data_IF_773961735191
#
_entry.id   IF_773961735191
#
_cell.length_a   1.000
_cell.length_b   1.000
_cell.length_c   1.000
_cell.angle_alpha   90.00
_cell.angle_beta   90.00
_cell.angle_gamma   90.00
#
_symmetry.space_group_name_H-M   'P 1'
#
loop_
_entity.id
_entity.type
_entity.pdbx_description
1 polymer ?
#
# COMPACT_ATOMS: atom_id res chain seq x y z
N UNK A 1 1.74 15.68 35.29
CA UNK A 1 3.08 14.87 35.08
C UNK A 1 2.19 13.80 35.90
N UNK A 2 2.41 12.14 35.50
CA UNK A 2 2.44 11.10 36.55
C UNK A 2 3.95 10.19 35.99
N UNK A 3 4.77 10.66 37.45
CA UNK A 3 5.78 9.85 37.28
C UNK A 3 5.62 8.54 37.77
N UNK A 4 6.56 7.57 37.53
CA UNK A 4 6.92 5.67 37.13
C UNK A 4 7.04 5.77 38.65
N UNK A 5 7.59 6.69 39.79
CA UNK A 5 7.73 6.46 40.88
C UNK A 5 6.28 6.72 41.51
N UNK A 6 6.01 7.17 41.21
CA UNK A 6 4.22 7.94 42.03
C UNK A 6 2.82 6.97 41.58
N UNK A 7 2.92 6.23 40.61
CA UNK A 7 1.78 5.57 40.06
C UNK A 7 2.00 3.92 40.09
N UNK A 8 0.61 3.47 40.90
CA UNK A 8 0.63 2.29 41.72
C UNK A 8 1.58 0.97 41.13
N UNK A 9 1.41 0.16 42.41
CA UNK A 9 2.14 -1.48 42.25
C UNK A 9 1.34 -2.40 41.66
N UNK A 10 0.11 -1.99 41.67
CA UNK A 10 -0.90 -3.29 40.94
C UNK A 10 -1.86 -3.33 39.83
N UNK A 11 -2.01 -3.65 38.54
CA UNK A 11 -2.33 -4.14 37.59
C UNK A 11 -3.08 -3.15 37.31
N UNK A 12 -3.33 -2.55 36.14
CA UNK A 12 -4.80 -2.29 35.70
C UNK A 12 -4.15 -1.44 34.47
N UNK A 13 -5.11 -1.35 33.43
CA UNK A 13 -5.24 -0.66 31.69
C UNK A 13 -4.20 0.58 31.93
N UNK A 14 -3.20 0.53 31.42
CA UNK A 14 -2.24 1.73 31.65
C UNK A 14 -2.53 2.10 30.39
N UNK A 15 -3.12 3.45 30.97
CA UNK A 15 -2.94 4.26 29.66
C UNK A 15 -1.71 4.74 28.91
N UNK A 16 -1.50 4.85 27.77
CA UNK A 16 -0.22 4.72 27.66
C UNK A 16 0.41 6.27 27.81
N UNK A 17 1.70 6.34 28.36
CA UNK A 17 2.06 8.01 28.84
C UNK A 17 1.93 8.47 27.75
N UNK A 18 1.18 9.58 28.01
CA UNK A 18 1.50 10.47 26.24
C UNK A 18 3.11 10.85 26.64
N UNK A 19 4.07 10.91 27.64
CA UNK A 19 4.79 11.81 27.87
C UNK A 19 5.78 11.55 26.58
N UNK A 20 6.09 10.37 26.00
CA UNK A 20 6.76 9.81 25.11
C UNK A 20 5.87 10.25 23.81
N UNK A 21 4.80 11.22 23.52
CA UNK A 21 4.45 11.50 22.34
C UNK A 21 5.14 12.95 21.72
N UNK A 22 5.25 13.75 20.61
CA UNK A 22 5.57 14.73 20.75
C UNK A 22 5.21 16.24 21.06
N UNK A 23 3.49 15.87 21.09
CA UNK A 23 3.00 16.65 22.79
C UNK A 23 3.59 16.45 23.89
N UNK A 24 4.14 15.15 24.71
CA UNK A 24 4.55 14.52 25.67
C UNK A 24 6.13 15.49 26.15
N UNK A 25 6.82 15.03 24.92
CA UNK A 25 8.26 15.15 25.16
C UNK A 25 8.36 16.90 25.15
N UNK A 26 7.39 17.65 24.09
CA UNK A 26 7.26 19.11 24.28
C UNK A 26 6.68 19.86 26.06
N UNK A 27 6.07 18.72 26.53
CA UNK A 27 5.68 18.68 28.22
C UNK A 27 6.90 18.65 29.07
N UNK A 28 7.70 17.72 28.63
CA UNK A 28 9.28 17.62 29.77
C UNK A 28 10.45 18.42 29.30
N UNK A 29 10.08 19.02 27.92
CA UNK A 29 11.10 20.49 27.93
C UNK A 29 10.73 21.02 28.63
N UNK A 30 9.63 21.88 29.01
CA UNK A 30 9.34 22.92 30.01
C UNK A 30 9.85 22.80 31.36
N UNK A 31 9.83 21.45 32.11
CA UNK A 31 9.95 21.11 33.57
C UNK A 31 11.83 20.77 33.11
N UNK A 32 12.69 20.32 31.94
CA UNK A 32 13.79 20.55 31.90
C UNK A 32 14.81 21.61 31.06
N UNK A 33 14.95 22.90 32.27
CA UNK A 33 15.24 24.02 31.49
C UNK A 33 16.99 24.05 31.57
N UNK A 34 17.32 23.00 30.96
CA UNK A 34 18.64 22.94 30.68
C UNK A 34 18.98 23.24 29.16
N UNK A 35 20.17 24.05 29.21
CA UNK A 35 20.46 24.62 27.26
C UNK A 35 20.63 23.21 26.85
N UNK A 36 20.95 22.31 27.05
CA UNK A 36 21.51 21.24 26.86
C UNK A 36 20.33 20.13 26.61
N UNK A 37 19.02 20.13 27.78
CA UNK A 37 18.00 19.22 27.50
C UNK A 37 17.18 19.56 26.49
N UNK A 38 17.19 21.29 25.80
CA UNK A 38 16.42 21.72 25.16
C UNK A 38 16.81 21.36 23.52
N UNK A 39 18.21 21.20 23.52
CA UNK A 39 18.87 20.70 22.22
C UNK A 39 18.56 19.21 21.54
N UNK A 40 18.82 18.26 22.85
CA UNK A 40 17.77 17.05 22.96
C UNK A 40 16.50 16.65 22.56
N UNK A 41 15.70 17.58 22.90
CA UNK A 41 14.43 17.74 22.75
C UNK A 41 13.82 18.34 21.23
N UNK A 42 14.58 19.44 21.18
CA UNK A 42 14.19 19.59 19.46
C UNK A 42 14.51 18.30 18.54
N UNK A 43 15.98 17.64 18.88
CA UNK A 43 15.99 17.10 17.86
C UNK A 43 15.37 15.60 17.82
N UNK A 44 14.74 15.09 19.22
CA UNK A 44 13.93 14.20 19.25
C UNK A 44 12.66 14.53 18.18
N UNK A 45 11.89 16.01 18.88
CA UNK A 45 10.56 16.57 18.09
C UNK A 45 10.63 16.16 16.50
N UNK A 46 12.33 16.84 16.29
CA UNK A 46 12.06 16.55 14.30
C UNK A 46 12.43 15.15 14.13
N UNK A 47 12.95 14.36 14.63
CA UNK A 47 13.31 12.94 14.09
C UNK A 47 11.51 12.51 14.30
N UNK A 48 10.67 12.33 14.76
CA UNK A 48 9.34 12.53 15.21
C UNK A 48 8.30 12.86 14.00
N UNK A 49 9.12 13.63 14.08
CA UNK A 49 7.93 14.86 12.54
C UNK A 49 8.17 14.05 11.57
N UNK A 50 10.12 13.70 11.15
CA UNK A 50 10.25 13.29 9.79
C UNK A 50 9.74 12.15 9.57
N UNK A 51 9.67 10.84 10.94
CA UNK A 51 9.52 9.40 10.75
C UNK A 51 8.14 9.91 10.60
N UNK A 52 7.27 10.01 11.17
CA UNK A 52 5.30 10.55 11.22
C UNK A 52 5.19 10.90 9.37
N UNK A 53 5.76 11.82 8.51
CA UNK A 53 5.82 11.86 7.27
C UNK A 53 6.24 11.23 6.62
N UNK A 54 7.73 10.39 6.61
CA UNK A 54 7.70 9.36 5.95
C UNK A 54 6.26 8.46 6.00
N UNK A 55 5.81 7.95 6.94
CA UNK A 55 4.95 6.51 7.18
C UNK A 55 3.61 7.25 6.09
N UNK A 56 3.38 8.55 6.44
CA UNK A 56 2.00 9.18 6.10
C UNK A 56 2.53 9.04 4.25
N UNK A 57 3.88 9.77 3.58
CA UNK A 57 4.00 9.55 2.29
C UNK A 57 4.86 8.01 1.42
N UNK A 58 4.64 7.25 2.27
CA UNK A 58 4.93 5.77 2.06
C UNK A 58 3.14 5.02 1.97
N UNK A 59 2.22 5.67 3.15
CA UNK A 59 0.87 4.94 2.52
C UNK A 59 0.14 5.50 1.09
N UNK A 60 0.95 6.54 0.68
CA UNK A 60 -0.12 7.27 -0.60
C UNK A 60 0.86 6.38 -1.86
N UNK A 61 2.46 6.16 -1.50
CA UNK A 61 2.58 5.08 -2.32
C UNK A 61 2.57 4.07 -2.51
N UNK A 62 1.96 3.77 -1.34
CA UNK A 62 1.67 2.11 -1.26
C UNK A 62 0.53 1.76 -2.42
N UNK A 63 -0.69 2.61 -2.19
CA UNK A 63 -1.78 2.90 -2.99
C UNK A 63 -1.43 2.74 -3.91
N UNK A 64 -0.75 4.02 -4.74
CA UNK A 64 -0.43 4.01 -5.91
C UNK A 64 0.45 2.65 -7.01
N UNK A 65 1.06 2.45 -5.98
CA UNK A 65 1.65 0.71 -6.25
C UNK A 65 0.55 -0.11 -6.70
N UNK A 66 -0.55 -0.27 -5.55
CA UNK A 66 -1.03 -1.27 -5.54
C UNK A 66 -2.20 -1.26 -6.66
N UNK A 67 -2.38 -0.23 -7.01
CA UNK A 67 -3.62 0.65 -8.19
C UNK A 67 -2.91 -0.07 -9.91
N UNK A 68 -1.46 0.83 -9.69
CA UNK A 68 -0.63 -0.38 -10.72
C UNK A 68 -0.71 -1.10 -10.86
N UNK A 69 -0.19 -2.27 -10.05
CA UNK A 69 -0.49 -3.80 -9.92
C UNK A 69 -2.08 -4.08 -10.93
N UNK A 70 -2.98 -3.76 -10.16
CA UNK A 70 -3.94 -4.18 -10.73
C UNK A 70 -4.31 -3.89 -12.14
N UNK A 71 -3.77 -2.71 -12.21
CA UNK A 71 -4.00 -1.97 -13.90
C UNK A 71 -3.24 -3.11 -14.68
N UNK A 72 -1.53 -3.71 -14.49
CA UNK A 72 -0.51 -4.39 -14.80
C UNK A 72 -1.34 -6.05 -15.26
N UNK A 73 -2.20 -5.97 -14.44
CA UNK A 73 -2.75 -7.60 -14.18
C UNK A 73 -4.02 -7.90 -14.58
N UNK A 74 -4.86 -6.61 -14.93
CA UNK A 74 -6.37 -6.73 -15.75
C UNK A 74 -5.28 -6.79 -17.31
N UNK A 75 -4.21 -6.43 -17.54
CA UNK A 75 -3.53 -5.79 -19.10
C UNK A 75 -3.11 -7.23 -19.71
N UNK A 76 -2.58 -8.29 -18.48
CA UNK A 76 -2.11 -10.17 -18.80
C UNK A 76 -3.19 -10.28 -19.59
N UNK A 77 -4.18 -10.28 -18.44
CA UNK A 77 -5.41 -10.97 -18.83
C UNK A 77 -5.38 -10.97 -20.34
N UNK A 78 -6.11 -9.80 -20.62
CA UNK A 78 -6.84 -8.94 -21.83
C UNK A 78 -5.84 -9.70 -22.64
N UNK A 79 -4.55 -9.63 -22.68
CA UNK A 79 -3.25 -9.96 -23.59
C UNK A 79 -3.45 -11.71 -23.89
N UNK A 80 -3.65 -12.51 -22.94
CA UNK A 80 -4.33 -13.82 -22.82
C UNK A 80 -4.87 -13.99 -23.66
N UNK A 81 -6.51 -13.51 -23.58
CA UNK A 81 -7.66 -13.51 -23.98
C UNK A 81 -7.38 -13.21 -25.63
N UNK A 82 -6.82 -12.08 -26.08
CA UNK A 82 -6.58 -11.60 -27.59
C UNK A 82 -5.56 -12.75 -28.30
N UNK A 83 -4.27 -13.21 -27.78
CA UNK A 83 -4.25 -14.88 -27.81
C UNK A 83 -4.51 -15.96 -28.06
N UNK A 84 -5.94 -16.14 -27.66
CA UNK A 84 -6.97 -17.56 -27.47
C UNK A 84 -7.71 -17.02 -28.66
N UNK A 85 -8.26 -16.04 -28.72
CA UNK A 85 -9.29 -15.74 -29.70
C UNK A 85 -8.20 -15.57 -31.32
N UNK A 86 -7.23 -14.92 -31.74
CA UNK A 86 -5.52 -15.52 -32.64
C UNK A 86 -6.21 -16.76 -33.09
N UNK A 87 -6.19 -18.00 -31.68
CA UNK A 87 -5.72 -19.20 -31.96
C UNK A 87 -6.91 -19.92 -31.95
N UNK A 88 -7.61 -19.15 -32.09
CA UNK A 88 -9.32 -19.72 -32.08
C UNK A 88 -9.40 -19.43 -34.11
N UNK A 89 -8.80 -18.46 -34.40
CA UNK A 89 -9.39 -17.90 -35.67
C UNK A 89 -8.76 -18.36 -36.53
N UNK A 90 -7.33 -18.83 -36.23
CA UNK A 90 -5.76 -19.66 -36.70
C UNK A 90 -6.90 -21.12 -36.65
N UNK A 91 -7.39 -21.79 -36.21
CA UNK A 91 -7.83 -23.34 -36.29
C UNK A 91 -9.08 -22.89 -36.72
N UNK A 92 -9.96 -22.04 -37.52
CA UNK A 92 -11.03 -22.32 -38.22
C UNK A 92 -10.60 -23.30 -39.54
N UNK A 93 -10.53 -24.73 -39.35
CA UNK A 93 -10.44 -25.10 -40.71
C UNK A 93 -11.32 -24.55 -41.24
N UNK A 94 -10.97 -24.64 -42.46
CA UNK A 94 -11.97 -24.32 -44.14
C UNK A 94 -12.94 -25.79 -43.92
N UNK A 95 -13.76 -25.80 -43.60
CA UNK A 95 -14.88 -26.36 -43.74
C UNK A 95 -15.25 -26.39 -45.82
N UNK A 96 -14.86 -27.82 -45.76
CA UNK A 96 -15.37 -27.73 -47.66
C UNK A 96 -16.73 -26.86 -48.07
N UNK A 97 -16.77 -26.62 -48.98
CA UNK A 97 -17.32 -25.32 -48.86
C UNK A 97 -18.70 -25.69 -50.08
N UNK A 98 -20.02 -25.88 -48.98
CA UNK A 98 -21.05 -26.70 -49.87
C UNK A 98 -21.28 -25.95 -50.94
N UNK A 99 -20.64 -26.90 -51.88
CA UNK A 99 -21.17 -27.01 -53.29
C UNK A 99 -22.35 -25.87 -53.53
N UNK A 100 -22.60 -25.20 -54.31
CA UNK A 100 -23.90 -24.57 -54.75
C UNK A 100 -23.89 -24.58 -56.45
N UNK A 101 -24.51 -25.39 -57.27
CA UNK A 101 -24.50 -25.94 -58.29
C UNK A 101 -25.38 -27.09 -58.65
N UNK A 102 -25.66 -27.27 -59.93
CA UNK A 102 -26.10 -28.30 -60.63
C UNK A 102 -25.23 -29.17 -61.17
N UNK A 103 -24.92 -29.89 -60.89
CA UNK A 103 -24.09 -31.18 -61.44
C UNK A 103 -24.93 -32.27 -61.61
N UNK A 104 -25.29 -32.68 -63.15
CA UNK A 104 -25.77 -33.88 -63.78
C UNK A 104 -25.26 -35.45 -62.95
N UNK A 105 -25.77 -36.53 -62.22
CA UNK A 105 -25.01 -36.98 -62.05
C UNK A 105 -24.74 -38.30 -63.08
N UNK A 106 -23.77 -38.57 -63.31
CA UNK A 106 -23.25 -39.66 -64.28
C UNK A 106 -21.80 -38.98 -64.49
N UNK A 107 -21.04 -40.06 -64.33
CA UNK A 107 -20.26 -40.78 -64.55
C UNK A 107 -19.12 -41.79 -63.35
#
# INVERSE_FOLDING_TARGET
MKSQIATSSWGGRRKLPFVFTEHGILMLSSVLNSKQAIQVNIQIVRIFSRIRQFIIDSGELKLEIEEIKQKVSNQDKNIELVFTYLDKLIDKKIEPRKRIGYMPDDL
#
